data_IF_354482363983
#
_entry.id   IF_354482363983
#
_cell.length_a   1.000
_cell.length_b   1.000
_cell.length_c   1.000
_cell.angle_alpha   90.00
_cell.angle_beta   90.00
_cell.angle_gamma   90.00
#
_symmetry.space_group_name_H-M   'P 1'
#
loop_
_entity.id
_entity.type
_entity.pdbx_description
1 polymer ?
#
# COMPACT_ATOMS: atom_id res chain seq x y z
N UNK A 1 -28.55 -3.83 -31.67
CA UNK A 1 -27.46 -3.51 -31.07
C UNK A 1 -27.25 -1.76 -30.25
N UNK A 2 -27.80 -1.38 -31.72
CA UNK A 2 -27.86 0.50 -31.43
C UNK A 2 -28.79 0.77 -30.19
N UNK A 3 -29.97 0.45 -30.24
CA UNK A 3 -31.14 1.14 -29.16
C UNK A 3 -30.26 0.89 -27.87
N UNK A 4 -30.07 -0.37 -27.45
CA UNK A 4 -29.43 -0.20 -26.28
C UNK A 4 -28.18 0.37 -25.50
N UNK A 5 -27.47 0.84 -26.87
CA UNK A 5 -26.27 1.28 -26.60
C UNK A 5 -26.51 3.37 -26.89
N UNK A 6 -27.48 3.57 -27.08
CA UNK A 6 -28.14 4.95 -27.09
C UNK A 6 -29.37 5.02 -25.51
N UNK A 7 -29.78 4.49 -25.28
CA UNK A 7 -30.43 4.05 -24.10
C UNK A 7 -29.88 4.08 -22.80
N UNK A 8 -28.07 3.40 -22.62
CA UNK A 8 -27.39 3.05 -21.43
C UNK A 8 -26.23 3.85 -21.69
N UNK A 9 -26.05 5.02 -22.73
CA UNK A 9 -24.85 5.87 -22.71
C UNK A 9 -24.58 6.58 -21.72
N UNK A 10 -23.09 6.13 -20.85
CA UNK A 10 -22.53 7.35 -19.70
C UNK A 10 -21.80 7.90 -20.87
N UNK A 11 -22.10 9.44 -19.78
CA UNK A 11 -21.77 10.17 -20.30
C UNK A 11 -20.02 10.90 -20.00
N UNK A 12 -19.32 9.47 -20.06
CA UNK A 12 -18.12 9.78 -19.76
C UNK A 12 -17.53 8.41 -20.34
N UNK A 13 -16.36 8.60 -21.32
CA UNK A 13 -15.45 7.69 -21.40
C UNK A 13 -14.33 7.12 -20.12
N UNK A 14 -14.29 5.79 -19.60
CA UNK A 14 -13.41 5.20 -19.02
C UNK A 14 -12.45 4.83 -19.37
N UNK A 15 -11.32 5.50 -18.03
CA UNK A 15 -9.75 5.02 -18.04
C UNK A 15 -9.50 3.79 -19.10
N UNK A 16 -10.51 2.64 -18.56
CA UNK A 16 -10.31 1.88 -19.07
C UNK A 16 -10.89 1.59 -20.99
N UNK A 17 -11.02 2.25 -21.35
CA UNK A 17 -11.00 2.48 -23.30
C UNK A 17 -9.85 2.85 -24.29
N UNK A 18 -8.50 2.72 -23.01
CA UNK A 18 -7.07 3.08 -23.96
C UNK A 18 -6.82 1.27 -23.27
N UNK A 19 -5.64 1.16 -24.74
CA UNK A 19 -5.20 -0.15 -25.02
C UNK A 19 -4.60 -0.55 -23.20
N UNK A 20 -4.45 -2.39 -23.59
CA UNK A 20 -3.92 -2.74 -22.38
C UNK A 20 -3.17 -3.23 -23.28
N UNK A 21 -2.12 -3.23 -24.38
CA UNK A 21 -0.54 -3.82 -24.60
C UNK A 21 0.38 -4.00 -23.45
N UNK A 22 1.54 -5.49 -23.83
CA UNK A 22 1.49 -5.95 -24.42
C UNK A 22 0.02 -7.16 -23.68
N UNK A 23 -0.61 -7.10 -22.78
CA UNK A 23 -1.05 -8.17 -22.12
C UNK A 23 -2.41 -8.70 -23.47
N UNK A 24 -2.88 -7.69 -24.08
CA UNK A 24 -3.61 -8.36 -25.38
C UNK A 24 -3.48 -7.70 -26.23
N UNK A 25 -3.11 -8.58 -27.52
CA UNK A 25 -2.81 -7.89 -28.58
C UNK A 25 -3.55 -7.47 -29.41
N UNK A 26 -5.01 -6.99 -29.14
CA UNK A 26 -5.87 -6.46 -29.84
C UNK A 26 -6.34 -4.89 -29.67
N UNK A 27 -5.17 -3.86 -28.60
CA UNK A 27 -5.29 -2.81 -28.50
C UNK A 27 -6.61 -2.09 -28.19
N UNK A 28 -7.57 -2.38 -28.69
CA UNK A 28 -9.14 -1.29 -28.84
C UNK A 28 -10.39 -2.38 -28.01
N UNK A 29 -10.77 -1.63 -26.56
CA UNK A 29 -11.95 -2.02 -26.25
C UNK A 29 -13.05 -1.79 -27.43
N UNK A 30 -13.38 -2.57 -28.13
CA UNK A 30 -14.85 -2.63 -29.31
C UNK A 30 -15.97 -2.09 -27.93
N UNK A 31 -15.96 -2.43 -26.80
CA UNK A 31 -16.99 -2.34 -26.20
C UNK A 31 -17.28 -1.58 -25.11
N UNK A 32 -18.57 -0.37 -25.19
CA UNK A 32 -18.79 0.64 -24.35
C UNK A 32 -18.81 0.36 -22.64
N UNK A 33 -18.81 1.54 -22.07
CA UNK A 33 -19.01 0.72 -20.75
C UNK A 33 -20.52 0.34 -20.49
N UNK A 34 -21.53 0.87 -21.73
CA UNK A 34 -22.85 0.18 -21.25
C UNK A 34 -23.14 -1.06 -21.36
N UNK A 35 -21.97 -1.56 -22.03
CA UNK A 35 -22.62 -3.57 -22.44
C UNK A 35 -21.06 -4.06 -22.37
N UNK A 36 -19.84 -3.24 -21.83
CA UNK A 36 -18.79 -3.97 -21.72
C UNK A 36 -18.65 -5.19 -20.69
N UNK A 37 -19.53 -5.23 -19.61
CA UNK A 37 -19.84 -6.22 -18.46
C UNK A 37 -20.64 -7.48 -19.15
N UNK A 38 -21.42 -7.41 -19.94
CA UNK A 38 -21.76 -8.28 -21.22
C UNK A 38 -21.35 -8.82 -21.50
N UNK A 39 -20.55 -7.82 -22.99
CA UNK A 39 -19.86 -8.47 -23.99
C UNK A 39 -18.21 -8.61 -23.44
N UNK A 40 -17.46 -8.47 -22.91
CA UNK A 40 -16.03 -8.65 -22.38
C UNK A 40 -16.17 -9.59 -21.26
N UNK A 41 -15.80 -11.16 -21.64
CA UNK A 41 -16.05 -12.33 -20.89
C UNK A 41 -14.64 -12.22 -19.60
N UNK A 42 -14.17 -11.81 -19.43
CA UNK A 42 -12.85 -11.85 -18.93
C UNK A 42 -13.09 -10.75 -17.74
N UNK A 43 -14.28 -9.65 -17.98
CA UNK A 43 -14.96 -8.90 -16.53
C UNK A 43 -15.63 -9.20 -16.15
N UNK A 44 -16.44 -10.11 -15.85
CA UNK A 44 -17.40 -10.52 -15.06
C UNK A 44 -17.26 -10.19 -13.58
N UNK A 45 -18.29 -9.50 -12.91
CA UNK A 45 -18.55 -8.73 -11.75
C UNK A 45 -16.99 -9.24 -10.68
N UNK A 46 -17.81 -10.93 -10.68
CA UNK A 46 -16.62 -12.28 -10.20
C UNK A 46 -15.27 -12.04 -10.50
N UNK A 47 -14.99 -11.87 -11.79
CA UNK A 47 -13.76 -12.19 -12.40
C UNK A 47 -12.89 -10.76 -12.12
N UNK A 48 -13.47 -9.19 -11.93
CA UNK A 48 -13.00 -8.32 -11.39
C UNK A 48 -12.50 -8.15 -9.91
N UNK A 49 -13.55 -9.08 -9.11
CA UNK A 49 -13.90 -9.04 -7.66
C UNK A 49 -12.26 -9.35 -7.38
N UNK A 50 -11.58 -10.03 -8.40
CA UNK A 50 -10.58 -11.22 -8.25
C UNK A 50 -9.19 -10.61 -8.13
N UNK A 51 -9.24 -9.41 -9.18
CA UNK A 51 -8.20 -8.07 -9.20
C UNK A 51 -8.19 -7.41 -8.15
N UNK A 52 -9.19 -7.41 -6.85
CA UNK A 52 -9.40 -6.33 -5.66
C UNK A 52 -8.40 -6.52 -4.71
N UNK A 53 -7.03 -7.46 -5.28
CA UNK A 53 -6.02 -6.90 -4.38
C UNK A 53 -5.27 -5.94 -4.26
N UNK A 54 -4.94 -5.23 -2.86
CA UNK A 54 -4.31 -4.33 -2.80
C UNK A 54 -3.22 -3.71 -3.32
N UNK A 55 -2.59 -3.19 -4.31
CA UNK A 55 -1.42 -3.61 -5.10
C UNK A 55 -0.68 -2.27 -4.37
N UNK A 56 -0.72 -1.11 -3.73
CA UNK A 56 -0.44 -0.42 -2.95
C UNK A 56 0.58 -1.23 -1.50
N UNK A 57 0.02 -2.13 -1.56
CA UNK A 57 1.02 -3.22 -0.46
C UNK A 57 2.60 -3.24 -1.31
N UNK A 58 2.25 -3.69 -2.41
CA UNK A 58 3.46 -3.77 -3.23
C UNK A 58 4.12 -2.61 -3.70
N UNK A 59 3.41 -1.34 -4.14
CA UNK A 59 3.88 -0.57 -4.44
C UNK A 59 4.94 0.55 -3.55
N UNK A 60 4.29 0.25 -2.64
CA UNK A 60 5.09 1.04 -0.87
C UNK A 60 5.55 0.06 -0.32
N UNK A 61 5.94 -0.84 -0.67
CA UNK A 61 6.89 -2.34 -0.02
C UNK A 61 6.51 -2.50 1.30
N UNK A 62 5.62 -2.51 2.23
CA UNK A 62 4.98 -2.48 2.77
C UNK A 62 4.40 -3.88 3.45
N UNK A 63 4.78 -3.82 4.58
CA UNK A 63 5.13 -4.61 5.46
C UNK A 63 3.69 -5.43 6.17
N UNK A 64 3.33 -7.06 6.36
CA UNK A 64 2.42 -7.44 6.80
C UNK A 64 1.77 -8.69 5.49
N UNK A 65 0.65 -9.46 6.08
CA UNK A 65 0.18 -10.56 5.03
C UNK A 65 -0.54 -10.04 4.28
N UNK A 66 -0.29 -8.93 3.67
CA UNK A 66 -0.51 -8.89 1.64
C UNK A 66 -2.24 -9.60 1.53
N UNK A 67 -1.52 -10.74 1.39
CA UNK A 67 -2.75 -11.88 1.57
C UNK A 67 -4.01 -12.11 1.93
N UNK A 68 -3.77 -11.67 3.81
CA UNK A 68 -4.99 -11.62 4.46
C UNK A 68 -5.29 -10.43 4.38
N UNK A 69 -4.89 -9.24 4.17
CA UNK A 69 -5.45 -8.39 4.41
C UNK A 69 -6.04 -7.93 3.26
N UNK A 70 -6.08 -8.27 1.78
CA UNK A 70 -6.64 -8.26 0.78
C UNK A 70 -8.07 -8.94 0.40
N UNK A 71 -8.10 -10.41 1.58
CA UNK A 71 -9.31 -11.10 2.05
C UNK A 71 -10.06 -10.14 3.02
N UNK A 72 -9.15 -9.72 3.95
CA UNK A 72 -10.20 -8.62 4.60
C UNK A 72 -10.77 -7.88 4.15
N UNK A 73 -10.47 -6.95 3.30
CA UNK A 73 -10.88 -6.22 2.44
C UNK A 73 -11.92 -5.95 1.25
N UNK A 74 -12.13 -7.56 1.36
CA UNK A 74 -12.88 -8.76 0.71
C UNK A 74 -14.28 -8.68 1.48
N UNK A 75 -14.14 -9.09 2.54
CA UNK A 75 -15.16 -9.18 3.53
C UNK A 75 -15.91 -7.87 4.73
N UNK A 76 -14.99 -7.18 4.17
CA UNK A 76 -15.52 -5.60 4.88
C UNK A 76 -16.68 -5.42 3.12
N UNK A 77 -15.97 -5.08 1.96
CA UNK A 77 -16.59 -4.85 0.85
C UNK A 77 -17.72 -5.52 0.39
N UNK A 78 -17.79 -6.80 0.93
CA UNK A 78 -19.09 -7.44 0.88
C UNK A 78 -20.08 -7.51 1.93
N UNK A 79 -19.93 -6.59 2.54
CA UNK A 79 -20.88 -6.32 3.73
C UNK A 79 -22.20 -5.61 3.29
N UNK A 80 -21.96 -4.74 1.82
CA UNK A 80 -22.89 -4.22 0.99
C UNK A 80 -23.58 -3.06 1.73
N UNK A 81 -24.63 -3.18 1.53
CA UNK A 81 -25.52 -0.97 2.11
C UNK A 81 -25.76 -1.76 3.69
N UNK A 82 -24.94 -2.57 4.27
CA UNK A 82 -25.37 -2.59 5.80
C UNK A 82 -24.14 -2.19 7.04
N UNK A 83 -23.28 -1.81 6.45
CA UNK A 83 -22.35 -1.71 7.44
C UNK A 83 -22.40 -0.40 7.95
N UNK A 84 -21.28 -0.04 9.16
CA UNK A 84 -21.73 1.05 9.84
C UNK A 84 -20.31 1.70 9.50
N UNK A 85 -19.83 3.15 9.04
CA UNK A 85 -18.87 3.39 8.85
C UNK A 85 -18.21 4.07 10.45
N UNK A 86 -16.98 3.85 10.77
CA UNK A 86 -16.35 3.89 11.83
C UNK A 86 -15.81 5.52 11.86
N UNK A 87 -15.79 6.34 11.08
CA UNK A 87 -15.45 7.80 11.29
C UNK A 87 -16.48 8.59 11.17
N UNK A 88 -17.78 7.75 10.93
CA UNK A 88 -19.31 9.08 11.03
C UNK A 88 -20.17 8.27 11.60
N UNK A 89 -20.33 7.11 12.07
CA UNK A 89 -21.29 6.30 12.80
C UNK A 89 -22.76 6.22 11.53
N UNK A 90 -22.68 6.57 10.32
CA UNK A 90 -23.69 6.65 9.35
C UNK A 90 -23.76 4.96 8.41
N UNK A 91 -24.81 4.25 8.94
CA UNK A 91 -25.10 2.86 8.22
C UNK A 91 -25.36 3.32 6.63
N UNK A 92 -24.58 2.32 6.08
CA UNK A 92 -24.90 1.79 4.48
C UNK A 92 -23.87 1.71 3.92
N UNK A 93 -23.29 1.99 2.65
CA UNK A 93 -22.27 1.01 2.18
C UNK A 93 -21.06 1.53 2.81
N UNK A 94 -20.24 0.55 2.94
CA UNK A 94 -18.73 0.81 3.65
C UNK A 94 -17.53 0.13 2.58
N UNK A 95 -16.21 0.76 2.42
CA UNK A 95 -15.21 -0.06 1.92
C UNK A 95 -14.51 -0.41 2.89
N UNK A 96 -13.66 -0.96 2.82
CA UNK A 96 -12.11 -1.02 3.50
C UNK A 96 -11.19 0.05 3.62
N UNK A 97 -11.21 0.42 5.00
CA UNK A 97 -10.20 1.61 4.89
C UNK A 97 -8.77 1.33 5.99
N UNK A 98 -7.63 2.03 5.30
CA UNK A 98 -6.54 1.82 6.22
C UNK A 98 -6.25 2.64 7.07
N UNK A 99 -6.50 2.53 8.50
CA UNK A 99 -6.20 3.48 9.81
C UNK A 99 -4.80 4.25 9.41
N UNK A 100 -3.80 3.62 9.30
CA UNK A 100 -2.67 4.33 8.97
C UNK A 100 -2.72 4.21 7.63
N UNK A 101 -2.55 5.07 6.47
CA UNK A 101 -2.19 5.14 5.23
C UNK A 101 -1.19 4.12 4.57
N UNK A 102 -1.15 3.48 3.96
CA UNK A 102 0.51 2.82 2.86
C UNK A 102 1.31 3.33 2.62
N UNK A 103 0.95 4.48 2.12
CA UNK A 103 1.52 5.77 1.21
C UNK A 103 1.98 6.41 2.48
N UNK A 104 1.93 6.47 3.41
CA UNK A 104 2.86 6.96 4.56
C UNK A 104 3.72 5.85 5.46
N UNK A 105 3.90 4.87 4.65
CA UNK A 105 4.52 3.54 5.42
C UNK A 105 3.88 2.70 6.40
N UNK A 106 2.88 2.99 6.27
CA UNK A 106 2.13 1.77 7.31
C UNK A 106 2.04 0.27 6.30
N UNK A 107 2.08 -0.49 7.11
CA UNK A 107 1.89 -2.27 6.89
C UNK A 107 0.33 -1.79 7.01
N UNK A 108 0.18 -3.32 5.80
CA UNK A 108 -1.21 -3.59 6.07
C UNK A 108 -1.50 -4.67 7.17
N UNK A 109 -1.20 -5.13 8.09
CA UNK A 109 -0.48 -5.57 9.63
C UNK A 109 -0.85 -7.10 9.48
N UNK A 110 0.37 -7.35 10.69
CA UNK A 110 -0.32 -9.48 10.26
C UNK A 110 -0.46 -9.52 12.12
N UNK A 111 -1.71 -9.97 12.55
CA UNK A 111 -3.00 -9.98 11.96
C UNK A 111 -2.89 -8.61 10.89
N UNK A 112 -4.17 -8.81 10.05
CA UNK A 112 -4.22 -7.38 9.33
C UNK A 112 -5.55 -6.70 10.08
N UNK A 113 -5.80 -5.62 9.74
CA UNK A 113 -6.69 -4.45 10.62
C UNK A 113 -6.98 -3.54 9.76
N UNK A 114 -8.41 -3.57 9.09
CA UNK A 114 -8.67 -2.13 8.50
C UNK A 114 -10.22 -1.85 9.30
N UNK A 115 -10.79 -1.02 9.02
CA UNK A 115 -12.20 0.47 9.47
C UNK A 115 -12.83 0.28 8.55
N UNK A 116 -14.47 -0.33 8.66
CA UNK A 116 -15.09 0.24 7.86
C UNK A 116 -15.46 1.51 7.23
N UNK A 117 -15.41 1.93 5.90
CA UNK A 117 -15.51 3.48 5.97
C UNK A 117 -16.80 3.59 5.33
N UNK A 118 -17.24 4.97 5.42
CA UNK A 118 -18.16 4.98 3.86
C UNK A 118 -17.77 5.86 2.58
N UNK A 119 -17.52 5.92 1.39
CA UNK A 119 -16.84 6.55 0.32
C UNK A 119 -16.39 7.73 0.69
N UNK A 120 -17.49 8.82 1.09
CA UNK A 120 -17.54 10.28 1.80
C UNK A 120 -16.28 9.86 2.31
N UNK A 121 -16.30 10.03 3.39
CA UNK A 121 -15.27 9.60 4.97
C UNK A 121 -13.85 9.22 3.95
N UNK A 122 -13.88 8.04 3.55
CA UNK A 122 -12.91 7.20 3.28
C UNK A 122 -12.14 8.14 1.93
N UNK A 123 -12.92 8.70 1.04
CA UNK A 123 -12.28 9.20 -0.19
C UNK A 123 -11.70 11.18 0.40
N UNK A 124 -12.43 11.33 1.32
CA UNK A 124 -12.36 12.78 1.99
C UNK A 124 -10.53 13.13 2.87
N UNK A 125 -10.19 11.74 3.31
CA UNK A 125 -9.11 11.83 4.66
C UNK A 125 -7.87 11.80 3.36
N UNK A 126 -8.03 10.94 2.30
CA UNK A 126 -6.77 10.68 1.95
C UNK A 126 -5.63 9.59 2.27
N UNK A 127 -4.60 10.62 2.32
CA UNK A 127 -3.37 9.79 3.33
C UNK A 127 -3.32 10.52 4.22
N UNK A 128 -4.34 11.53 5.03
CA UNK A 128 -4.13 12.71 6.19
C UNK A 128 -4.43 11.85 7.49
N UNK A 129 -3.76 12.01 8.36
CA UNK A 129 -4.05 11.28 9.90
C UNK A 129 -4.55 12.38 10.89
N UNK A 130 -5.33 12.11 11.34
CA UNK A 130 -5.60 13.06 12.74
C UNK A 130 -5.30 12.25 13.80
N UNK A 131 -5.31 13.08 15.16
CA UNK A 131 -4.64 12.50 16.28
C UNK A 131 -5.64 11.62 17.33
N UNK A 132 -6.77 11.58 16.46
CA UNK A 132 -7.58 10.17 17.19
C UNK A 132 -6.90 8.90 16.24
N UNK A 133 -6.32 8.80 14.66
CA UNK A 133 -5.82 7.58 14.34
C UNK A 133 -4.42 7.43 15.00
N UNK A 134 -3.68 8.35 15.08
CA UNK A 134 -1.82 7.48 15.92
C UNK A 134 -2.29 7.61 17.32
N UNK A 135 -3.90 7.97 17.44
CA UNK A 135 -4.07 7.58 19.26
C UNK A 135 -4.47 5.76 19.13
N UNK A 136 -5.25 5.62 17.97
CA UNK A 136 -5.66 3.99 17.51
C UNK A 136 -4.41 3.34 17.05
N UNK A 137 -3.96 4.19 16.53
CA UNK A 137 -2.51 2.86 15.63
C UNK A 137 -1.74 2.93 17.09
N UNK A 138 -1.31 3.28 18.02
CA UNK A 138 -0.56 3.00 19.38
C UNK A 138 -1.13 2.26 19.71
N UNK A 139 -2.60 2.26 19.72
CA UNK A 139 -3.08 0.90 21.14
C UNK A 139 -2.67 -0.59 20.10
N UNK A 140 -3.20 -0.21 18.59
CA UNK A 140 -3.14 -1.74 17.87
C UNK A 140 -1.80 -2.13 18.19
N UNK A 141 -0.35 -1.39 18.20
CA UNK A 141 0.55 -1.66 18.80
C UNK A 141 1.06 -1.97 20.30
N UNK A 142 -0.08 -1.42 20.84
CA UNK A 142 0.27 -2.48 22.14
C UNK A 142 0.13 -3.59 21.97
N UNK A 143 -1.83 -3.56 21.51
CA UNK A 143 -1.71 -5.00 21.35
C UNK A 143 -1.37 -6.30 20.65
N UNK A 144 0.44 -5.79 20.06
CA UNK A 144 0.62 -6.53 19.68
C UNK A 144 0.94 -6.52 18.15
N UNK A 145 0.53 -5.26 17.42
CA UNK A 145 0.25 -5.36 15.82
C UNK A 145 1.30 -4.89 15.29
N UNK A 146 2.31 -5.20 14.33
CA UNK A 146 2.87 -4.51 13.76
C UNK A 146 1.96 -3.36 12.89
N UNK A 147 2.63 -1.89 12.91
CA UNK A 147 0.92 -0.83 12.20
C UNK A 147 2.34 -0.63 11.30
N UNK A 148 3.38 -0.03 11.20
CA UNK A 148 4.57 0.25 10.49
C UNK A 148 5.45 -0.63 9.88
N UNK A 149 5.87 -0.58 8.47
CA UNK A 149 6.68 -1.55 7.95
C UNK A 149 8.24 -1.15 8.16
N UNK A 150 8.75 -1.89 8.32
CA UNK A 150 10.59 -1.83 8.72
C UNK A 150 11.11 -0.67 8.09
N UNK A 151 11.15 0.07 7.06
CA UNK A 151 11.48 1.55 6.72
C UNK A 151 11.22 2.52 7.34
N UNK A 152 9.63 2.09 8.26
CA UNK A 152 9.13 3.60 8.68
C UNK A 152 9.34 3.37 10.28
N UNK A 153 9.47 2.15 10.45
CA UNK A 153 9.72 2.13 12.24
C UNK A 153 10.52 2.89 12.99
N UNK A 154 11.70 3.23 12.23
CA UNK A 154 12.30 4.27 13.54
C UNK A 154 11.80 5.56 13.51
N UNK A 155 11.48 6.14 12.59
CA UNK A 155 10.46 7.61 12.14
C UNK A 155 9.21 7.41 12.85
N UNK A 156 8.39 6.58 12.75
CA UNK A 156 7.05 6.34 13.94
C UNK A 156 7.39 6.16 15.16
N UNK A 157 8.45 5.22 15.39
CA UNK A 157 8.74 5.24 17.26
C UNK A 157 9.32 6.30 17.64
N UNK A 158 9.91 7.35 16.77
CA UNK A 158 10.52 9.07 17.61
C UNK A 158 9.23 9.55 17.24
N UNK A 159 8.40 9.32 16.39
CA UNK A 159 7.42 11.02 16.42
C UNK A 159 6.11 10.33 17.21
N UNK A 160 5.80 8.81 17.36
CA UNK A 160 3.88 8.65 17.50
C UNK A 160 3.51 9.17 18.70
N UNK A 161 4.77 9.62 19.57
CA UNK A 161 3.81 10.22 21.14
C UNK A 161 4.11 11.72 20.92
N UNK A 162 4.45 12.19 20.55
CA UNK A 162 4.70 13.96 20.29
C UNK A 162 3.12 14.75 19.87
N UNK A 163 2.74 14.38 18.88
CA UNK A 163 1.18 15.30 18.59
C UNK A 163 0.41 14.96 19.96
N UNK A 164 0.14 16.64 19.51
CA UNK A 164 -0.85 16.95 20.60
C UNK A 164 -2.05 17.54 20.26
N UNK A 165 -2.18 17.85 18.66
CA UNK A 165 -3.37 18.26 17.85
C UNK A 165 -3.60 17.43 16.53
N UNK A 166 -4.82 18.11 15.97
CA UNK A 166 -5.31 17.32 14.59
C UNK A 166 -4.14 18.13 13.57
N UNK A 167 -3.26 19.42 13.78
CA UNK A 167 -2.01 19.92 12.90
C UNK A 167 -1.41 19.24 13.18
N UNK A 168 -0.71 18.94 14.41
CA UNK A 168 0.82 18.19 14.22
C UNK A 168 0.46 16.98 13.72
N UNK A 169 -0.89 15.98 14.09
CA UNK A 169 -0.64 15.16 13.18
C UNK A 169 -0.53 15.28 11.69
N UNK A 170 -1.00 16.16 11.37
CA UNK A 170 -0.83 16.52 9.48
C UNK A 170 0.83 16.57 9.26
N UNK A 171 1.37 17.50 10.25
CA UNK A 171 2.87 17.34 10.33
C UNK A 171 3.65 15.88 10.31
N UNK A 172 3.25 15.00 11.46
CA UNK A 172 3.85 13.98 11.21
C UNK A 172 3.21 13.17 9.90
N UNK A 173 2.51 13.09 9.69
CA UNK A 173 1.59 12.68 8.54
C UNK A 173 2.47 13.07 7.04
N UNK A 174 2.97 14.09 7.06
CA UNK A 174 4.26 14.69 5.97
C UNK A 174 5.64 14.31 5.75
N UNK A 175 5.67 14.25 7.35
CA UNK A 175 7.23 13.60 7.58
C UNK A 175 7.12 11.88 7.52
N UNK A 176 6.27 11.68 7.47
CA UNK A 176 6.41 9.81 7.10
C UNK A 176 5.72 10.07 5.49
N UNK A 177 5.36 10.47 4.76
CA UNK A 177 5.83 10.62 3.54
C UNK A 177 7.59 11.26 3.22
N UNK A 178 7.49 11.89 3.44
CA UNK A 178 9.18 12.11 3.17
C UNK A 178 9.90 11.06 3.23
N UNK A 179 9.70 10.50 4.57
CA UNK A 179 10.71 9.06 4.60
C UNK A 179 10.54 8.15 3.82
N UNK A 180 9.48 7.95 3.40
CA UNK A 180 8.80 6.56 2.27
C UNK A 180 9.08 6.96 0.80
N UNK A 181 9.65 8.18 0.54
CA UNK A 181 9.96 9.31 -0.42
C UNK A 181 11.65 8.78 -0.58
N UNK A 182 12.19 8.82 0.17
CA UNK A 182 13.68 8.25 0.44
C UNK A 182 13.59 6.63 0.38
N UNK A 183 13.23 6.22 1.28
CA UNK A 183 13.26 4.88 0.93
C UNK A 183 12.65 4.18 -0.38
N UNK A 184 11.86 5.04 -1.04
CA UNK A 184 11.63 4.56 -2.30
C UNK A 184 12.75 4.79 -3.45
N UNK A 185 13.17 6.11 -3.42
CA UNK A 185 14.20 6.26 -3.96
C UNK A 185 15.78 5.68 -3.74
N UNK A 186 15.73 5.11 -2.44
CA UNK A 186 17.01 4.43 -2.54
C UNK A 186 16.75 2.83 -2.65
N UNK A 187 15.32 2.33 -2.57
CA UNK A 187 15.06 0.59 -3.10
C UNK A 187 15.56 1.14 -4.81
N UNK A 188 14.58 1.94 -5.40
CA UNK A 188 14.98 2.42 -6.62
C UNK A 188 16.07 2.08 -7.43
N UNK A 189 16.96 3.17 -6.83
CA UNK A 189 18.59 3.13 -6.89
C UNK A 189 18.97 1.75 -7.11
N UNK A 190 18.84 1.40 -5.93
CA UNK A 190 19.17 -0.20 -5.59
C UNK A 190 19.43 -1.58 -6.88
N UNK A 191 17.94 -1.21 -7.29
CA UNK A 191 17.01 -2.07 -8.26
C UNK A 191 17.74 -1.58 -9.69
N UNK A 192 17.57 -0.37 -9.97
CA UNK A 192 18.54 0.33 -11.41
C UNK A 192 20.35 -0.26 -11.38
N UNK A 193 20.78 0.00 -10.35
CA UNK A 193 21.87 -0.87 -9.73
C UNK A 193 22.45 -2.34 -9.79
N UNK A 194 21.15 -3.51 -10.55
CA UNK A 194 21.29 -4.36 -11.04
C UNK A 194 20.98 -5.66 -9.80
N UNK A 195 20.83 -5.07 -8.29
CA UNK A 195 21.01 -5.76 -7.11
C UNK A 195 18.91 -5.81 -6.84
N UNK A 196 18.01 -5.95 -7.85
CA UNK A 196 16.84 -6.93 -7.54
C UNK A 196 16.86 -7.97 -6.66
N UNK A 197 17.57 -8.44 -6.80
CA UNK A 197 17.48 -10.06 -5.94
C UNK A 197 17.61 -9.96 -4.56
N UNK A 198 18.91 -8.80 -4.10
CA UNK A 198 19.05 -8.48 -2.61
C UNK A 198 17.72 -7.83 -2.28
N UNK A 199 16.69 -7.05 -2.61
CA UNK A 199 15.86 -6.58 -2.48
C UNK A 199 15.00 -7.36 -2.16
N UNK A 200 14.32 -8.28 -3.12
CA UNK A 200 13.18 -9.60 -3.09
C UNK A 200 13.74 -10.09 -1.93
N UNK A 201 15.10 -10.60 -1.57
CA UNK A 201 15.21 -11.76 -0.80
C UNK A 201 14.88 -10.89 0.94
N UNK A 202 15.27 -9.75 0.91
CA UNK A 202 15.22 -9.14 2.27
C UNK A 202 14.31 -8.45 2.80
N UNK A 203 13.37 -7.87 1.46
CA UNK A 203 12.06 -7.24 1.73
C UNK A 203 11.07 -7.36 1.53
N UNK A 204 10.54 -8.33 0.65
CA UNK A 204 9.56 -8.91 0.12
C UNK A 204 9.30 -10.02 0.43
N UNK A 205 7.97 -10.42 0.31
CA UNK A 205 7.25 -11.51 1.43
C UNK A 205 6.05 -12.41 0.16
N UNK A 206 6.92 -13.19 -0.73
CA UNK A 206 6.30 -13.55 -1.76
C UNK A 206 5.07 -14.84 -1.01
N UNK A 207 5.60 -15.70 -0.52
CA UNK A 207 5.38 -16.54 0.72
C UNK A 207 4.16 -16.58 0.96
N UNK A 208 3.51 -15.44 1.43
CA UNK A 208 1.83 -15.45 1.88
C UNK A 208 0.65 -15.66 0.50
N UNK A 209 1.35 -15.64 -0.69
CA UNK A 209 0.73 -15.91 -1.95
C UNK A 209 0.60 -17.28 -1.97
N UNK A 210 0.89 -17.99 -1.01
CA UNK A 210 0.47 -19.76 -0.97
C UNK A 210 -0.37 -19.79 -0.17
N UNK A 211 -1.22 -19.03 0.80
CA UNK A 211 -2.06 -19.46 1.33
C UNK A 211 -4.12 -19.09 0.76
N UNK A 212 -4.37 -19.88 1.12
CA UNK A 212 -6.38 -19.78 0.76
C UNK A 212 -6.15 -18.71 2.67
N UNK A 213 -7.22 -17.82 2.24
CA UNK A 213 -7.30 -17.11 3.81
C UNK A 213 -9.06 -17.44 3.79
N UNK A 214 -9.13 -17.75 5.55
CA UNK A 214 -10.61 -17.13 5.49
C UNK A 214 -10.50 -16.29 6.64
N UNK A 215 -11.99 -16.07 7.27
CA UNK A 215 -12.00 -14.85 8.41
C UNK A 215 -13.06 -15.64 8.97
N UNK A 216 -13.38 -16.18 10.41
CA UNK A 216 -13.50 -16.31 11.45
C UNK A 216 -14.37 -15.99 12.21
N UNK A 217 -15.52 -15.37 12.43
CA UNK A 217 -16.35 -14.36 13.61
C UNK A 217 -16.55 -13.23 12.95
N UNK A 218 -16.17 -13.08 11.60
CA UNK A 218 -16.48 -11.40 10.79
C UNK A 218 -17.24 -10.75 11.52
N UNK A 219 -17.49 -9.60 12.08
CA UNK A 219 -18.13 -8.65 11.99
C UNK A 219 -18.41 -7.84 10.81
N UNK A 220 -19.70 -7.52 9.99
CA UNK A 220 -19.22 -6.61 8.75
C UNK A 220 -19.74 -4.92 9.70
N UNK A 221 -20.10 -4.85 10.73
CA UNK A 221 -20.09 -3.85 11.09
C UNK A 221 -19.26 -2.88 11.56
N UNK A 222 -18.11 -3.60 12.47
CA UNK A 222 -16.76 -3.03 13.20
C UNK A 222 -15.84 -3.32 12.49
N UNK A 223 -15.67 -4.35 11.61
CA UNK A 223 -14.93 -5.10 10.74
C UNK A 223 -13.66 -5.99 11.44
N UNK A 224 -14.05 -6.48 12.56
CA UNK A 224 -13.50 -7.25 13.63
C UNK A 224 -13.76 -8.63 13.26
N UNK A 225 -13.07 -9.57 13.90
CA UNK A 225 -12.85 -11.12 13.60
C UNK A 225 -12.72 -11.81 14.75
N UNK A 226 -12.41 -13.17 14.72
CA UNK A 226 -12.01 -13.76 15.73
C UNK A 226 -10.57 -14.60 15.47
N UNK A 227 -10.83 -15.26 14.25
CA UNK A 227 -9.71 -16.06 13.94
C UNK A 227 -9.30 -15.56 12.88
N UNK A 228 -8.05 -16.28 12.13
CA UNK A 228 -7.77 -16.36 10.90
C UNK A 228 -7.30 -17.45 10.37
N UNK A 229 -8.07 -18.06 9.21
CA UNK A 229 -7.51 -19.81 8.90
C UNK A 229 -6.92 -19.48 7.72
N UNK A 230 -5.78 -19.79 7.58
CA UNK A 230 -4.57 -20.09 6.80
C UNK A 230 -4.14 -21.32 6.49
N UNK A 231 -4.81 -21.96 5.22
CA UNK A 231 -4.39 -22.87 4.24
C UNK A 231 -3.41 -23.29 2.78
N UNK A 232 -2.54 -23.75 3.30
CA UNK A 232 -1.42 -23.80 2.41
C UNK A 232 -1.59 -24.35 1.05
N UNK A 233 -1.48 -23.94 -0.53
CA UNK A 233 -1.87 -24.58 -1.75
C UNK A 233 -0.82 -24.53 -2.27
N UNK A 234 -0.98 -25.19 -3.31
CA UNK A 234 0.44 -25.66 -4.42
C UNK A 234 0.05 -25.40 -5.90
N UNK A 235 -1.72 -25.08 -5.60
CA UNK A 235 -2.34 -24.47 -7.08
C UNK A 235 -1.40 -23.46 -8.02
N UNK A 236 -1.17 -23.65 -8.97
CA UNK A 236 -0.11 -22.86 -10.36
C UNK A 236 -0.80 -21.45 -10.08
N UNK A 237 -1.89 -21.18 -9.82
CA UNK A 237 -2.40 -19.54 -9.91
C UNK A 237 -1.55 -19.15 -8.06
N UNK A 238 -1.65 -19.93 -7.53
CA UNK A 238 -0.51 -19.31 -6.08
C UNK A 238 0.64 -18.78 -6.49
N UNK A 239 1.44 -19.61 -7.52
CA UNK A 239 2.97 -19.18 -7.63
C UNK A 239 2.96 -18.08 -8.69
N UNK A 240 1.68 -18.19 -9.70
CA UNK A 240 1.85 -16.38 -10.36
C UNK A 240 1.22 -15.61 -9.77
N UNK A 241 0.44 -15.59 -8.38
CA UNK A 241 0.25 -14.70 -7.79
C UNK A 241 1.65 -14.04 -6.90
N UNK A 242 2.59 -14.68 -6.63
CA UNK A 242 3.58 -14.71 -6.20
C UNK A 242 4.84 -14.18 -6.68
N UNK A 243 4.96 -14.53 -8.06
CA UNK A 243 5.88 -14.05 -9.56
C UNK A 243 5.16 -12.39 -9.74
N UNK A 244 3.86 -12.37 -9.64
CA UNK A 244 3.10 -11.07 -9.81
C UNK A 244 3.37 -10.00 -8.93
N UNK A 245 3.71 -10.62 -7.57
CA UNK A 245 3.77 -9.53 -6.41
C UNK A 245 4.78 -9.23 -6.50
N UNK A 246 6.18 -10.20 -7.03
CA UNK A 246 7.91 -9.61 -6.99
C UNK A 246 7.89 -8.84 -8.32
N UNK A 247 7.16 -8.89 -9.36
CA UNK A 247 7.34 -8.20 -10.55
C UNK A 247 6.54 -6.77 -10.51
N UNK A 248 5.84 -6.41 -9.67
CA UNK A 248 4.63 -5.06 -9.82
C UNK A 248 5.59 -4.60 -8.66
N UNK A 249 6.36 -5.03 -7.33
CA UNK A 249 6.82 -3.87 -6.50
C UNK A 249 8.03 -3.49 -7.26
N UNK A 250 8.70 -4.37 -7.73
CA UNK A 250 10.14 -3.96 -8.92
C UNK A 250 9.47 -3.34 -9.78
N UNK A 251 8.77 -2.75 -10.55
CA UNK A 251 8.52 -1.96 -11.53
C UNK A 251 8.06 -0.99 -10.85
N UNK A 252 7.26 -1.04 -9.85
CA UNK A 252 6.82 0.22 -9.21
C UNK A 252 7.76 1.29 -8.66
N UNK A 253 8.83 0.76 -8.80
CA UNK A 253 10.79 1.33 -8.25
C UNK A 253 10.45 1.89 -9.40
N UNK A 254 11.07 1.15 -10.56
CA UNK A 254 11.23 1.95 -12.15
C UNK A 254 10.39 3.75 -12.55
N UNK A 255 8.96 2.45 -12.14
CA UNK A 255 7.99 3.99 -12.11
C UNK A 255 8.10 5.15 -11.33
N UNK A 256 8.25 5.13 -10.18
CA UNK A 256 8.34 6.19 -8.76
C UNK A 256 9.89 6.80 -9.26
N UNK A 257 10.99 6.51 -9.40
CA UNK A 257 12.16 7.05 -10.14
C UNK A 257 11.64 8.04 -11.58
N UNK A 258 10.78 7.59 -12.69
CA UNK A 258 10.46 8.15 -14.08
C UNK A 258 9.97 8.83 -13.71
N UNK A 259 9.20 9.41 -12.22
CA UNK A 259 8.21 10.24 -12.40
C UNK A 259 8.88 12.38 -12.43
N UNK A 260 8.96 12.46 -13.54
CA UNK A 260 9.21 14.22 -12.98
C UNK A 260 8.62 15.22 -12.07
N UNK A 261 7.27 14.91 -12.15
CA UNK A 261 6.46 15.87 -11.60
C UNK A 261 6.38 15.80 -10.38
N UNK A 262 7.15 15.23 -9.30
CA UNK A 262 6.78 14.99 -8.16
C UNK A 262 7.63 16.16 -7.14
N UNK A 263 6.32 16.57 -6.68
CA UNK A 263 6.92 17.64 -5.64
C UNK A 263 6.98 17.02 -4.37
N UNK A 264 8.70 17.13 -4.24
CA UNK A 264 8.90 16.56 -3.15
C UNK A 264 10.67 17.15 -2.43
N UNK A 265 11.15 17.26 -1.26
CA UNK A 265 12.08 17.96 -0.68
C UNK A 265 13.01 17.34 -0.94
N UNK A 266 13.51 18.37 -2.21
CA UNK A 266 14.78 18.26 -2.66
C UNK A 266 16.65 18.00 -1.40
N UNK A 267 16.54 18.22 0.00
CA UNK A 267 17.46 18.72 0.72
C UNK A 267 18.54 17.63 1.04
N UNK A 268 17.69 16.43 1.24
CA UNK A 268 18.51 15.49 1.81
C UNK A 268 18.63 14.12 0.17
N UNK A 269 18.48 14.42 -1.09
CA UNK A 269 18.14 13.73 -2.00
C UNK A 269 20.03 13.18 -2.00
N UNK A 270 20.93 14.29 -2.11
CA UNK A 270 22.17 13.79 -2.41
C UNK A 270 22.28 12.38 -2.00
N UNK A 271 22.21 12.64 -0.62
CA UNK A 271 22.94 11.89 0.98
C UNK A 271 21.86 10.60 0.73
N UNK A 272 20.96 10.53 0.03
CA UNK A 272 19.99 9.26 0.08
C UNK A 272 20.84 8.15 -1.13
N UNK A 273 21.15 9.14 -2.18
CA UNK A 273 21.56 8.62 -3.20
C UNK A 273 23.23 8.44 -2.98
N UNK A 274 23.89 8.71 -2.48
CA UNK A 274 25.43 8.35 -1.62
C UNK A 274 25.04 7.08 -0.56
N UNK A 275 24.29 6.91 -0.14
CA UNK A 275 23.97 5.62 0.57
C UNK A 275 23.69 4.38 -0.22
N UNK A 276 23.01 4.72 -1.37
CA UNK A 276 22.63 3.95 -2.48
C UNK A 276 23.51 3.53 -3.19
N UNK A 277 24.58 4.31 -3.59
CA UNK A 277 25.70 4.51 -4.09
C UNK A 277 26.86 2.81 -3.19
N UNK A 278 26.77 3.44 -2.21
CA UNK A 278 27.42 2.86 -0.79
C UNK A 278 27.24 1.29 -0.83
N UNK A 279 25.76 1.03 -1.20
CA UNK A 279 24.91 -0.03 -1.13
C UNK A 279 25.29 -1.22 -2.39
N UNK A 280 25.23 -0.32 -3.28
CA UNK A 280 25.49 -0.85 -4.07
C UNK A 280 26.85 -1.21 -4.53
N UNK A 281 27.63 -0.42 -3.86
CA UNK A 281 29.27 -1.21 -3.53
C UNK A 281 29.58 -2.00 -3.14
N UNK A 282 28.90 -2.40 -2.04
CA UNK A 282 28.95 -3.49 -1.07
C UNK A 282 28.62 -4.48 -1.50
N UNK A 283 27.48 -4.06 -2.42
CA UNK A 283 26.65 -5.69 -3.40
C UNK A 283 27.62 -6.27 -4.34
N UNK A 284 27.85 -5.06 -5.27
CA UNK A 284 29.11 -5.67 -5.85
C UNK A 284 30.19 -6.62 -5.30
N UNK A 285 31.17 -6.00 -4.47
CA UNK A 285 31.95 -6.44 -3.53
C UNK A 285 31.18 -8.13 -2.75
N UNK A 286 29.81 -8.45 -3.32
CA UNK A 286 29.26 -9.49 -2.65
C UNK A 286 29.37 -9.39 -1.17
N UNK A 287 29.18 -8.22 -0.35
CA UNK A 287 29.36 -8.21 0.96
C UNK A 287 27.82 -7.93 1.55
N UNK A 288 27.16 -8.87 1.68
CA UNK A 288 25.38 -8.57 1.98
C UNK A 288 25.26 -7.99 3.52
N UNK A 289 26.07 -8.72 3.78
CA UNK A 289 25.80 -7.96 5.68
C UNK A 289 26.25 -6.60 6.26
N UNK A 290 27.15 -6.01 5.12
CA UNK A 290 27.48 -4.49 5.30
C UNK A 290 26.27 -3.84 4.20
N UNK A 291 25.95 -4.52 3.49
CA UNK A 291 24.85 -3.73 2.57
C UNK A 291 23.47 -3.57 3.21
N UNK A 292 22.80 -4.99 4.51
CA UNK A 292 22.14 -4.32 4.99
C UNK A 292 22.44 -3.54 6.41
N UNK A 293 23.69 -3.48 6.97
CA UNK A 293 24.07 -2.83 7.75
C UNK A 293 23.70 -1.31 7.58
N UNK A 294 24.11 -0.81 6.26
CA UNK A 294 24.44 0.32 5.36
C UNK A 294 22.81 1.15 5.07
N UNK A 295 21.68 0.09 4.93
CA UNK A 295 20.56 -0.10 4.91
C UNK A 295 20.19 0.63 5.58
N UNK A 296 20.01 0.21 7.42
CA UNK A 296 19.62 0.21 8.36
C UNK A 296 20.35 1.37 8.85
N UNK A 297 21.39 1.97 8.53
CA UNK A 297 22.33 3.20 9.10
C UNK A 297 21.29 4.11 7.98
N UNK A 298 21.14 3.80 6.88
CA UNK A 298 20.41 5.07 5.84
C UNK A 298 18.85 5.16 6.68
N UNK A 299 18.38 4.24 6.93
CA UNK A 299 16.67 4.16 7.64
C UNK A 299 16.93 5.01 9.07
N UNK A 300 18.05 5.06 9.81
CA UNK A 300 18.12 5.77 10.81
C UNK A 300 18.44 7.27 10.49
N UNK A 301 19.19 7.37 9.98
CA UNK A 301 20.07 8.91 9.71
C UNK A 301 18.91 9.81 8.66
N UNK A 302 17.76 9.14 7.50
CA UNK A 302 16.42 9.80 7.43
C UNK A 302 15.13 10.11 8.48
N UNK A 303 15.19 8.72 9.52
CA UNK A 303 14.24 9.43 10.51
C UNK A 303 14.45 10.32 11.21
N UNK A 304 16.49 10.88 11.69
CA UNK A 304 16.57 11.59 11.92
C UNK A 304 16.48 13.15 11.56
N UNK A 305 16.77 12.95 10.02
CA UNK A 305 16.89 14.67 9.65
C UNK A 305 15.33 14.78 9.90
N UNK A 306 14.31 13.58 10.11
CA UNK A 306 12.58 14.24 9.91
C UNK A 306 12.63 14.96 10.96
N UNK A 307 13.09 14.22 12.55
CA UNK A 307 12.47 14.27 13.27
C UNK A 307 13.16 16.07 13.82
N UNK A 308 14.51 16.44 13.57
CA UNK A 308 14.97 17.47 12.98
C UNK A 308 13.72 18.74 12.72
N UNK A 309 13.55 18.21 11.79
CA UNK A 309 12.42 18.96 10.77
C UNK A 309 11.42 18.67 12.00
N UNK A 310 10.97 18.26 12.75
CA UNK A 310 9.77 17.94 13.39
C UNK A 310 10.11 19.13 14.38
N UNK A 311 10.98 19.08 15.33
CA UNK A 311 11.85 19.57 16.51
C UNK A 311 11.38 20.96 16.09
N UNK A 312 12.49 21.53 14.86
CA UNK A 312 12.61 23.18 14.70
C UNK A 312 11.15 23.34 13.64
N UNK A 313 10.17 22.86 13.43
CA UNK A 313 8.74 23.53 12.71
C UNK A 313 7.78 23.65 13.92
N UNK A 314 8.08 23.86 15.40
CA UNK A 314 7.10 23.56 16.08
C UNK A 314 7.35 24.76 17.19
N UNK A 315 8.36 25.63 16.86
CA UNK A 315 8.98 27.04 17.25
C UNK A 315 8.59 28.21 16.71
N UNK A 316 8.47 27.91 15.59
CA UNK A 316 7.49 28.68 14.34
C UNK A 316 6.39 28.90 14.62
#
# INVERSE_FOLDING_TARGET
NLKYILEKKQTMFSPGAMSNCPDRFDGYHTYNKCCRAREDTGRHRSNLQRYGEDRRAYEYWSDGDWKAAAWLMREINKAGKRGICSICGKRGKVTADHLGPISLGFSVGDPPFLRPACRSCNSGRNNRMILADIKELRKKEQDGIDVVSWHTKNIWNLLKDKPKSDEEAKIVSRLLRTNLHYVLTLLGRIAEGGHRQFLVENYLHPEYAYYSIEFLGFDPTTGNYDQIKKKRSTMRQYSRNAERYVRISLESLGQYLDKDNRKFPQEHLRDVNNFADIIIEQLDNRNQSRALNKMDKALTTFSDWLVEEFNSGIDE
#
